data_IF_204279275472
#
_entry.id   IF_204279275472
#
_cell.length_a   1.000
_cell.length_b   1.000
_cell.length_c   1.000
_cell.angle_alpha   90.00
_cell.angle_beta   90.00
_cell.angle_gamma   90.00
#
_symmetry.space_group_name_H-M   'P 1'
#
loop_
_entity.id
_entity.type
_entity.pdbx_description
1 polymer ?
#
# COMPACT_ATOMS: atom_id res chain seq x y z
N UNK A 1 4.39 -32.07 3.54
CA UNK A 1 5.37 -31.37 5.28
C UNK A 1 3.98 -29.95 5.06
N UNK A 2 4.02 -30.07 6.61
CA UNK A 2 3.07 -29.27 7.01
C UNK A 2 3.45 -27.51 7.57
N UNK A 3 2.88 -26.82 6.71
CA UNK A 3 3.73 -25.08 6.61
C UNK A 3 2.95 -24.78 8.06
N UNK A 4 4.47 -24.25 9.17
CA UNK A 4 4.10 -23.77 10.12
C UNK A 4 2.88 -24.80 11.33
N UNK A 5 3.38 -25.78 11.70
CA UNK A 5 2.73 -26.79 12.72
C UNK A 5 2.45 -26.60 14.65
N UNK A 6 3.30 -25.49 15.04
CA UNK A 6 2.99 -25.01 15.76
C UNK A 6 2.18 -23.74 15.93
N UNK A 7 1.70 -23.15 17.35
CA UNK A 7 1.23 -22.07 17.18
C UNK A 7 2.26 -20.87 17.59
N UNK A 8 3.27 -21.19 17.94
CA UNK A 8 4.67 -20.42 17.92
C UNK A 8 4.89 -20.34 16.59
N UNK A 9 4.94 -20.72 15.78
CA UNK A 9 5.37 -20.98 14.30
C UNK A 9 4.69 -19.50 13.62
N UNK A 10 2.98 -19.90 13.79
CA UNK A 10 2.14 -19.01 13.11
C UNK A 10 2.17 -18.15 14.16
N UNK A 11 2.27 -17.40 15.44
CA UNK A 11 2.89 -16.64 15.70
C UNK A 11 3.97 -15.28 15.32
N UNK A 12 4.96 -16.21 15.21
CA UNK A 12 6.21 -15.97 14.71
C UNK A 12 5.79 -15.45 13.13
N UNK A 13 5.24 -15.72 12.22
CA UNK A 13 4.62 -15.82 10.98
C UNK A 13 4.18 -15.05 10.84
N UNK A 14 3.18 -14.29 11.80
CA UNK A 14 1.95 -13.02 11.68
C UNK A 14 2.94 -11.92 11.95
N UNK A 15 3.87 -12.38 13.12
CA UNK A 15 5.06 -11.12 13.48
C UNK A 15 5.51 -10.55 12.15
N UNK A 16 6.12 -11.66 11.02
CA UNK A 16 6.64 -11.26 9.95
C UNK A 16 6.11 -10.50 8.94
N UNK A 17 4.78 -10.79 8.32
CA UNK A 17 3.89 -10.32 8.29
C UNK A 17 3.12 -8.85 8.50
N UNK A 18 2.98 -8.52 9.49
CA UNK A 18 2.91 -6.95 10.29
C UNK A 18 4.07 -6.21 10.55
N UNK A 19 5.42 -7.07 10.01
CA UNK A 19 6.25 -5.88 10.10
C UNK A 19 6.52 -5.39 9.03
N UNK A 20 6.62 -6.38 7.84
CA UNK A 20 6.61 -6.22 6.46
C UNK A 20 5.38 -5.62 5.98
N UNK A 21 4.49 -5.58 6.29
CA UNK A 21 2.89 -4.44 6.37
C UNK A 21 3.15 -2.78 6.83
N UNK A 22 3.86 -3.10 8.00
CA UNK A 22 4.57 -1.88 8.67
C UNK A 22 5.69 -1.06 7.90
N UNK A 23 6.74 -1.63 7.55
CA UNK A 23 7.47 -0.83 6.81
C UNK A 23 7.06 -0.55 4.81
N UNK A 24 6.00 -1.50 4.14
CA UNK A 24 5.34 -0.68 3.42
C UNK A 24 4.59 0.11 3.35
N UNK A 25 3.89 0.67 4.47
CA UNK A 25 3.17 1.42 5.09
C UNK A 25 4.23 2.84 5.26
N UNK A 26 5.32 2.64 5.88
CA UNK A 26 6.63 3.29 6.40
C UNK A 26 7.49 4.32 5.45
N UNK A 27 7.08 3.07 4.10
CA UNK A 27 7.69 3.81 2.92
C UNK A 27 6.30 4.88 1.91
N UNK A 28 5.74 4.30 2.15
CA UNK A 28 4.59 5.10 1.73
C UNK A 28 3.87 6.26 2.01
N UNK A 29 4.53 6.69 3.59
CA UNK A 29 4.30 8.11 4.09
C UNK A 29 5.54 9.23 3.84
N UNK A 30 6.45 8.58 3.48
CA UNK A 30 7.60 9.51 2.71
C UNK A 30 6.97 10.09 1.65
N UNK A 31 6.37 8.72 0.40
CA UNK A 31 6.06 9.06 -0.99
C UNK A 31 4.95 10.09 -0.82
N UNK A 32 3.88 9.91 0.13
CA UNK A 32 2.91 11.11 0.17
C UNK A 32 3.12 12.53 0.50
N UNK A 33 4.46 12.65 1.63
CA UNK A 33 4.92 13.96 1.66
C UNK A 33 5.70 14.63 0.74
N UNK A 34 6.39 13.93 -0.12
CA UNK A 34 7.14 14.44 -1.10
C UNK A 34 6.26 14.74 -2.58
N UNK A 35 5.08 13.92 -2.54
CA UNK A 35 3.64 14.79 -3.07
C UNK A 35 3.29 16.12 -2.77
N UNK A 36 3.14 16.10 -1.77
CA UNK A 36 2.68 17.39 -0.91
C UNK A 36 4.02 18.39 -1.31
N UNK A 37 4.89 18.05 -0.44
CA UNK A 37 5.93 18.99 -0.88
C UNK A 37 6.58 19.81 -2.63
N UNK A 38 6.14 18.50 -3.52
CA UNK A 38 5.89 19.03 -4.57
C UNK A 38 4.87 20.32 -5.63
N UNK A 39 3.92 19.90 -4.98
CA UNK A 39 2.79 20.77 -4.95
C UNK A 39 2.97 21.84 -4.91
N UNK A 40 3.32 22.16 -2.96
CA UNK A 40 4.18 23.35 -2.35
C UNK A 40 4.88 24.43 -3.54
N UNK A 41 5.75 23.48 -3.75
CA UNK A 41 6.97 24.22 -4.95
C UNK A 41 6.56 24.77 -5.98
N UNK A 42 5.56 24.16 -6.82
CA UNK A 42 4.80 24.25 -8.22
C UNK A 42 3.63 26.08 -7.46
N UNK A 43 2.92 25.49 -6.50
CA UNK A 43 1.78 27.00 -6.10
C UNK A 43 2.80 28.15 -5.55
N UNK A 44 4.35 27.62 -5.14
CA UNK A 44 5.19 28.85 -5.19
C UNK A 44 5.60 29.33 -6.10
N UNK A 45 6.12 28.54 -7.47
CA UNK A 45 6.52 29.19 -8.54
C UNK A 45 5.38 29.77 -9.08
N UNK A 46 3.97 29.12 -9.26
CA UNK A 46 2.88 30.02 -10.03
C UNK A 46 3.03 31.73 -9.43
N UNK A 47 3.12 31.37 -8.01
CA UNK A 47 2.96 32.69 -7.50
C UNK A 47 4.23 33.67 -7.42
N UNK A 48 5.09 33.18 -7.73
CA UNK A 48 6.64 34.55 -7.95
C UNK A 48 6.47 34.76 -9.19
N UNK A 49 6.55 33.92 -10.41
CA UNK A 49 6.48 33.84 -11.84
C UNK A 49 5.25 35.21 -12.18
N UNK A 50 5.34 36.26 -12.47
CA UNK A 50 3.86 36.98 -12.99
C UNK A 50 3.99 36.52 -14.47
N UNK A 51 4.89 36.12 -15.18
CA UNK A 51 4.67 36.33 -16.91
C UNK A 51 4.81 34.97 -17.07
N UNK A 52 4.01 34.29 -16.74
CA UNK A 52 4.24 32.55 -17.24
C UNK A 52 3.48 32.41 -18.97
N UNK A 53 4.07 31.65 -19.57
CA UNK A 53 3.19 31.68 -20.61
C UNK A 53 1.94 30.96 -20.14
N UNK A 54 0.70 30.92 -21.07
CA UNK A 54 -0.84 30.18 -21.60
C UNK A 54 -0.45 28.73 -21.27
N UNK A 55 0.65 28.37 -22.36
CA UNK A 55 1.16 27.34 -22.47
C UNK A 55 1.19 26.31 -21.05
N UNK A 56 2.56 26.71 -20.41
CA UNK A 56 3.32 26.15 -19.52
C UNK A 56 2.17 26.22 -18.50
N UNK A 57 1.35 27.73 -18.35
CA UNK A 57 0.23 27.37 -16.87
C UNK A 57 -0.52 26.27 -17.18
N UNK A 58 -1.11 25.82 -18.65
CA UNK A 58 -2.12 24.50 -19.15
C UNK A 58 -0.34 23.06 -18.76
N UNK A 59 0.01 23.15 -19.22
CA UNK A 59 1.02 22.17 -18.64
C UNK A 59 1.38 21.68 -17.19
N UNK A 60 1.54 22.53 -16.72
CA UNK A 60 1.54 22.46 -15.03
C UNK A 60 0.30 22.19 -14.50
N UNK A 61 -0.79 22.63 -15.19
CA UNK A 61 -2.19 21.79 -14.35
C UNK A 61 -2.36 20.43 -14.75
N UNK A 62 -1.56 20.11 -15.97
CA UNK A 62 -1.92 18.90 -16.11
C UNK A 62 -1.26 18.13 -15.23
N UNK A 63 -0.06 18.52 -15.04
CA UNK A 63 1.05 17.72 -14.14
C UNK A 63 0.67 17.81 -13.13
N UNK A 64 0.29 18.76 -12.09
CA UNK A 64 -0.71 18.97 -10.72
C UNK A 64 -1.55 17.85 -10.77
N UNK A 65 -2.78 18.23 -12.01
CA UNK A 65 -3.57 16.90 -11.61
C UNK A 65 -3.40 15.61 -11.79
N UNK A 66 -2.36 15.37 -12.17
CA UNK A 66 -1.62 14.00 -12.51
C UNK A 66 -0.71 13.58 -11.32
N UNK A 67 -0.64 14.16 -10.45
CA UNK A 67 0.35 14.46 -9.33
C UNK A 67 -1.11 13.87 -7.77
N UNK A 68 -2.05 14.53 -8.21
CA UNK A 68 -3.14 14.55 -6.99
C UNK A 68 -3.72 13.53 -7.28
N UNK A 69 -3.95 12.78 -8.52
CA UNK A 69 -4.65 11.58 -8.34
C UNK A 69 -4.07 10.48 -8.06
N UNK A 70 -2.12 10.69 -8.24
CA UNK A 70 -1.23 9.75 -7.89
C UNK A 70 -1.58 9.47 -6.61
N UNK A 71 -1.76 10.79 -5.58
CA UNK A 71 -1.44 11.13 -4.33
C UNK A 71 -2.63 10.80 -3.68
N UNK A 72 -3.74 10.41 -4.35
CA UNK A 72 -4.76 9.61 -3.74
C UNK A 72 -5.13 8.01 -4.13
N UNK A 73 -4.72 7.88 -4.56
CA UNK A 73 -4.24 6.18 -4.89
C UNK A 73 -4.05 5.55 -3.93
N UNK A 74 -2.69 6.80 -3.74
CA UNK A 74 -1.04 5.83 -2.67
C UNK A 74 -2.18 6.51 -1.68
N UNK A 75 -2.82 7.45 -0.75
CA UNK A 75 -3.47 7.62 0.16
C UNK A 75 -4.86 6.29 0.41
N UNK A 76 -5.41 5.90 -0.74
CA UNK A 76 -6.32 5.00 -0.53
C UNK A 76 -5.74 3.54 -0.67
N UNK A 77 -4.61 2.86 -1.41
CA UNK A 77 -3.71 2.29 -0.65
C UNK A 77 -3.04 1.82 0.82
N UNK A 78 -2.94 3.26 1.21
CA UNK A 78 -2.24 3.02 2.48
C UNK A 78 -3.99 3.20 3.44
N UNK A 79 -4.69 3.45 3.70
CA UNK A 79 -6.09 3.41 4.56
C UNK A 79 -6.26 2.10 4.66
N UNK A 80 -6.18 1.44 3.32
CA UNK A 80 -6.69 -0.03 2.97
C UNK A 80 -5.57 -1.26 3.91
N UNK A 81 -4.10 -0.73 3.78
CA UNK A 81 -3.32 -1.50 4.03
C UNK A 81 -3.10 -1.49 5.79
N UNK A 82 -3.75 -0.04 6.37
CA UNK A 82 -3.57 -0.05 7.61
C UNK A 82 -4.90 -0.32 8.11
N UNK A 83 -5.92 -0.76 7.67
CA UNK A 83 -6.83 -1.74 8.13
C UNK A 83 -6.73 -2.92 8.46
N UNK A 84 -5.99 -3.51 7.23
CA UNK A 84 -5.37 -5.04 7.17
C UNK A 84 -4.46 -5.31 8.00
N UNK A 85 -3.53 -4.20 8.89
CA UNK A 85 -2.33 -4.39 10.09
C UNK A 85 -3.05 -5.15 10.69
N UNK A 86 -4.15 -4.44 11.40
CA UNK A 86 -4.94 -4.78 12.49
C UNK A 86 -5.06 -6.17 12.83
N UNK A 87 -5.89 -6.84 11.66
CA UNK A 87 -6.46 -8.12 11.47
C UNK A 87 -5.69 -8.61 9.76
N UNK A 88 -4.41 -9.16 10.15
CA UNK A 88 -3.79 -9.58 8.95
C UNK A 88 -4.50 -11.05 8.06
N UNK A 89 -5.28 -11.53 8.83
CA UNK A 89 -5.86 -12.66 8.11
C UNK A 89 -6.66 -13.31 9.41
N UNK A 90 -7.86 -14.18 8.76
CA UNK A 90 -8.71 -14.91 9.83
C UNK A 90 -8.32 -16.25 10.06
N UNK A 91 -8.11 -16.50 9.05
CA UNK A 91 -7.75 -18.16 9.23
C UNK A 91 -7.21 -18.69 8.09
N UNK A 92 -6.19 -19.85 7.89
CA UNK A 92 -5.70 -20.75 7.35
C UNK A 92 -6.18 -22.04 6.61
N UNK A 93 -6.16 -22.21 5.42
CA UNK A 93 -7.04 -23.14 4.61
C UNK A 93 -5.72 -24.63 3.64
N UNK A 94 -5.55 -25.55 4.48
CA UNK A 94 -4.80 -25.89 3.83
C UNK A 94 -5.06 -27.57 2.76
N UNK A 95 -4.74 -26.71 1.37
CA UNK A 95 -4.95 -27.41 0.41
C UNK A 95 -4.26 -29.22 -0.25
N UNK A 96 -4.62 -30.14 -0.29
CA UNK A 96 -3.77 -31.37 -0.50
C UNK A 96 -5.07 -32.03 -1.53
N UNK A 97 -4.22 -32.12 -2.69
CA UNK A 97 -4.48 -33.05 -3.80
C UNK A 97 -4.66 -34.22 -3.87
N UNK A 98 -5.80 -35.30 -4.29
CA UNK A 98 -5.20 -36.58 -3.77
C UNK A 98 -4.43 -37.19 -4.75
N UNK A 99 -3.65 -36.48 -5.90
CA UNK A 99 -2.62 -36.96 -6.40
C UNK A 99 -1.50 -38.20 -5.73
N UNK A 100 -0.73 -39.01 -6.54
CA UNK A 100 0.64 -39.41 -5.07
C UNK A 100 1.80 -38.34 -5.55
N UNK A 101 2.49 -37.98 -4.37
CA UNK A 101 3.48 -36.45 -4.53
C UNK A 101 3.28 -35.48 -4.49
N UNK A 102 1.92 -34.87 -4.26
CA UNK A 102 1.04 -33.75 -4.04
C UNK A 102 1.95 -33.09 -2.06
N UNK A 103 1.97 -31.97 -2.70
CA UNK A 103 2.55 -30.49 -1.59
C UNK A 103 1.29 -29.74 -0.97
N UNK A 104 1.39 -29.92 -0.02
CA UNK A 104 0.32 -29.16 1.32
C UNK A 104 0.69 -27.55 0.52
N UNK A 105 -0.52 -27.16 0.14
CA UNK A 105 -0.70 -25.14 -0.35
C UNK A 105 -1.60 -24.68 0.95
N UNK A 106 -0.78 -23.84 1.68
CA UNK A 106 -1.32 -23.00 3.24
C UNK A 106 -2.07 -21.84 1.95
N UNK A 107 -3.37 -21.93 2.42
CA UNK A 107 -3.81 -20.57 2.18
C UNK A 107 -4.41 -19.14 3.29
N UNK A 108 -4.21 -18.23 3.01
CA UNK A 108 -4.31 -17.08 4.30
C UNK A 108 -5.73 -16.51 3.62
N UNK A 109 -6.73 -16.78 4.44
CA UNK A 109 -8.18 -16.00 4.03
C UNK A 109 -7.97 -14.34 4.93
N UNK A 110 -8.42 -13.93 4.21
CA UNK A 110 -8.07 -12.32 4.47
C UNK A 110 -9.54 -11.73 5.11
N UNK A 111 -10.36 -11.08 5.90
CA UNK A 111 -11.11 -10.28 6.49
C UNK A 111 -11.67 -8.64 5.53
N UNK A 112 -12.31 -8.48 4.76
CA UNK A 112 -12.62 -7.12 4.39
C UNK A 112 -13.18 -6.86 4.76
N UNK A 113 -13.15 -5.88 5.35
CA UNK A 113 -14.53 -4.76 6.14
C UNK A 113 -14.74 -4.03 5.48
N UNK A 114 -16.08 -4.02 4.54
CA UNK A 114 -16.80 -3.24 3.96
C UNK A 114 -17.77 -2.40 4.98
N UNK A 115 -16.84 -1.34 5.13
CA UNK A 115 -17.84 0.21 5.83
C UNK A 115 -17.15 1.44 5.46
#
# INVERSE_FOLDING_TARGET
MVFNQTEKQERSYLQQIINRLKQIISHTDVSVKDHVDTLAEYKDYLWNNKDIDPHEIRSMRESILNHFAIGESVIDKRRRLAKIVDIPYFGRIDFQEKSENCTVIPVYVLMRMIR
#
